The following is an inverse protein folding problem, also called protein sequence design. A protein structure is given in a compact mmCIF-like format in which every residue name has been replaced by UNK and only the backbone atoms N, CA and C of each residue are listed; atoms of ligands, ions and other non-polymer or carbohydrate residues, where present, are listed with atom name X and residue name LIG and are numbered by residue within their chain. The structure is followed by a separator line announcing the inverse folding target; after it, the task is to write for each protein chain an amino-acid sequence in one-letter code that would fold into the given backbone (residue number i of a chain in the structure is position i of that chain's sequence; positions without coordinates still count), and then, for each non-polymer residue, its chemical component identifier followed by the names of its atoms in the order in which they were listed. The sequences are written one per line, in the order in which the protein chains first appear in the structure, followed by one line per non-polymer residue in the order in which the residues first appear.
data_IF_308442871053
#
_entry.id   IF_308442871053
#
_cell.length_a   1.000
_cell.length_b   1.000
_cell.length_c   1.000
_cell.angle_alpha   90.00
_cell.angle_beta   90.00
_cell.angle_gamma   90.00
#
_symmetry.space_group_name_H-M   'P 1'
#
loop_
_entity.id
_entity.type
_entity.pdbx_description
1 polymer ?
#
# COMPACT_ATOMS: atom_id res chain seq x y z
N UNK A 1 -20.91 24.96 68.58
CA UNK A 1 -22.23 24.84 67.12
C UNK A 1 -20.90 25.63 66.62
N UNK A 2 -19.68 25.52 66.11
CA UNK A 2 -19.04 26.23 64.71
C UNK A 2 -17.75 25.19 64.23
N UNK A 3 -17.51 24.21 65.06
CA UNK A 3 -16.19 24.00 64.01
C UNK A 3 -16.28 22.64 63.11
N UNK A 4 -17.25 21.66 63.14
CA UNK A 4 -17.54 20.65 62.93
C UNK A 4 -18.03 21.01 60.68
N UNK A 5 -18.47 22.04 60.43
CA UNK A 5 -18.76 22.78 58.99
C UNK A 5 -16.98 23.24 58.47
N UNK A 6 -16.19 23.21 58.99
CA UNK A 6 -14.76 23.92 58.65
C UNK A 6 -14.09 22.09 57.54
N UNK A 7 -14.48 21.26 58.35
CA UNK A 7 -13.80 20.30 58.30
C UNK A 7 -14.32 19.81 56.69
N UNK A 8 -15.67 19.59 56.49
CA UNK A 8 -16.54 19.24 55.63
C UNK A 8 -16.23 20.08 54.16
N UNK A 9 -15.80 21.26 54.52
CA UNK A 9 -16.09 22.08 53.38
C UNK A 9 -14.05 22.18 53.45
N UNK A 10 -13.41 21.74 53.79
CA UNK A 10 -11.87 21.14 53.21
C UNK A 10 -11.96 19.83 52.21
N UNK A 11 -12.65 19.04 53.34
CA UNK A 11 -12.65 17.53 51.84
C UNK A 11 -13.34 17.59 50.46
N UNK A 12 -14.05 18.23 50.59
CA UNK A 12 -14.74 18.86 49.15
C UNK A 12 -13.71 19.50 48.36
N UNK A 13 -12.92 20.55 48.88
CA UNK A 13 -12.33 21.33 48.02
C UNK A 13 -11.20 20.43 47.61
N UNK A 14 -10.70 19.56 48.11
CA UNK A 14 -9.67 18.99 47.48
C UNK A 14 -9.74 17.77 46.76
N UNK A 15 -11.10 16.92 46.93
CA UNK A 15 -11.76 16.10 46.08
C UNK A 15 -11.81 16.79 44.24
N UNK A 16 -12.10 18.13 44.35
CA UNK A 16 -12.66 18.69 43.26
C UNK A 16 -11.36 19.25 42.77
N UNK A 17 -10.15 19.35 43.27
CA UNK A 17 -8.98 19.89 42.69
C UNK A 17 -8.00 18.34 42.42
N UNK A 18 -8.07 17.20 42.82
CA UNK A 18 -7.74 16.03 42.45
C UNK A 18 -8.73 15.29 41.20
N UNK A 19 -10.26 15.71 40.63
CA UNK A 19 -10.81 15.54 39.70
C UNK A 19 -10.58 16.43 38.12
N UNK A 20 -9.51 17.76 38.65
CA UNK A 20 -9.19 18.58 37.61
C UNK A 20 -7.53 18.50 37.40
N UNK A 21 -6.87 17.80 38.31
CA UNK A 21 -5.35 17.37 37.80
C UNK A 21 -5.13 15.82 37.02
N UNK A 22 -6.02 15.50 36.69
CA UNK A 22 -6.54 14.50 35.93
C UNK A 22 -6.92 15.03 33.92
N UNK A 23 -6.76 16.03 34.46
CA UNK A 23 -6.72 16.62 32.74
C UNK A 23 -5.41 16.55 32.18
N UNK A 24 -5.41 15.37 30.83
CA UNK A 24 -5.26 15.37 29.53
C UNK A 24 -3.26 15.56 29.69
N UNK A 25 -2.57 14.53 30.16
CA UNK A 25 -1.79 14.09 29.26
C UNK A 25 -2.24 13.72 27.77
N UNK A 26 -2.23 14.72 26.91
CA UNK A 26 -2.36 14.33 25.66
C UNK A 26 -0.92 13.78 25.28
N UNK A 27 -0.84 12.51 24.98
CA UNK A 27 0.28 11.92 24.70
C UNK A 27 0.77 12.15 23.42
N UNK A 28 1.26 12.95 23.32
CA UNK A 28 1.84 13.62 22.07
C UNK A 28 2.75 12.36 20.91
N UNK A 29 2.39 11.98 20.57
CA UNK A 29 2.50 10.52 19.98
C UNK A 29 3.71 11.36 18.66
N UNK A 30 4.73 10.65 18.56
CA UNK A 30 5.93 11.11 17.68
C UNK A 30 5.55 11.17 16.36
N UNK A 31 5.96 12.46 15.80
CA UNK A 31 5.17 12.58 13.95
C UNK A 31 6.70 13.53 13.35
N UNK A 32 6.36 12.61 12.19
CA UNK A 32 7.33 12.59 11.38
C UNK A 32 6.90 14.52 10.55
N UNK A 33 7.46 15.55 10.18
CA UNK A 33 6.98 16.33 9.87
C UNK A 33 8.01 16.83 8.29
N UNK A 34 6.87 16.94 7.53
CA UNK A 34 7.36 17.04 6.36
C UNK A 34 7.30 18.68 5.68
N UNK A 35 8.17 18.73 5.31
CA UNK A 35 8.24 20.47 4.81
C UNK A 35 8.50 21.10 3.89
N UNK A 36 7.81 21.85 3.24
CA UNK A 36 7.67 22.52 2.17
C UNK A 36 7.36 22.09 0.31
N UNK A 37 6.17 21.22 1.16
CA UNK A 37 5.79 19.56 0.26
C UNK A 37 4.49 20.68 -0.76
N UNK A 38 4.47 20.20 -1.83
CA UNK A 38 3.65 21.00 -2.76
C UNK A 38 2.13 20.19 -2.64
N UNK A 39 1.36 20.14 -2.00
CA UNK A 39 0.24 19.19 -1.90
C UNK A 39 -1.20 20.01 -2.72
N UNK A 40 -1.54 18.94 -3.37
CA UNK A 40 -2.93 19.29 -4.22
C UNK A 40 -4.06 19.40 -3.39
N UNK A 41 -4.84 20.46 -2.83
CA UNK A 41 -5.93 20.98 -1.70
C UNK A 41 -6.70 21.79 -3.02
N UNK A 42 -7.87 21.74 -3.07
CA UNK A 42 -9.10 22.27 -3.53
C UNK A 42 -9.19 22.82 -4.55
N UNK A 43 -8.27 21.83 -5.29
CA UNK A 43 -7.87 21.78 -7.06
C UNK A 43 -6.88 22.42 -7.32
N UNK A 44 -6.52 22.68 -6.74
CA UNK A 44 -4.69 23.31 -6.83
C UNK A 44 -3.35 22.96 -5.78
N UNK A 45 -2.08 22.87 -6.80
CA UNK A 45 -1.30 22.62 -5.60
C UNK A 45 -0.77 24.04 -5.21
N UNK A 46 -0.66 23.42 -3.68
CA UNK A 46 -0.11 24.28 -2.87
C UNK A 46 1.19 23.88 -1.41
N UNK A 47 2.17 25.03 -1.97
CA UNK A 47 3.12 24.70 -1.00
C UNK A 47 2.58 24.74 0.83
N UNK A 48 2.94 23.41 1.19
CA UNK A 48 2.20 23.62 3.09
C UNK A 48 2.73 22.32 3.17
N UNK A 49 3.28 22.67 5.17
CA UNK A 49 4.19 21.47 6.12
C UNK A 49 2.99 20.55 6.20
N UNK A 50 3.03 19.30 6.01
CA UNK A 50 1.94 18.63 7.13
C UNK A 50 2.63 16.98 7.80
N UNK A 51 2.00 16.68 8.58
CA UNK A 51 2.82 16.00 9.80
C UNK A 51 2.43 14.07 9.65
N UNK A 52 2.99 13.49 9.38
CA UNK A 52 2.60 11.79 9.15
C UNK A 52 2.66 11.42 10.99
N UNK A 53 1.35 10.73 11.27
CA UNK A 53 1.52 9.93 12.53
C UNK A 53 1.76 8.13 12.03
N UNK A 54 1.04 7.44 13.12
CA UNK A 54 1.15 6.11 12.91
C UNK A 54 0.36 5.94 12.21
N UNK A 55 -0.94 6.73 11.64
CA UNK A 55 -2.26 6.20 10.85
C UNK A 55 -2.78 7.25 10.41
N UNK A 56 -1.97 8.47 10.10
CA UNK A 56 -2.83 9.57 9.42
C UNK A 56 -1.94 10.90 9.00
N UNK A 57 -2.52 11.24 8.17
CA UNK A 57 -1.53 12.46 7.68
C UNK A 57 -2.69 13.90 8.71
N UNK A 58 -2.01 14.75 8.92
CA UNK A 58 -1.59 15.81 9.75
C UNK A 58 -1.68 17.17 9.22
N UNK A 59 -2.73 17.98 9.33
CA UNK A 59 -2.36 19.57 8.63
C UNK A 59 -1.74 20.26 9.50
N UNK A 60 -1.59 19.97 11.04
CA UNK A 60 -1.52 20.80 11.88
C UNK A 60 -0.73 19.84 12.91
N UNK A 61 0.19 20.51 13.57
CA UNK A 61 1.56 19.52 14.11
C UNK A 61 0.43 19.27 15.56
N UNK A 62 0.23 17.80 15.53
CA UNK A 62 -0.12 16.71 17.17
C UNK A 62 0.95 16.28 17.57
N UNK A 63 1.67 16.58 18.39
CA UNK A 63 3.06 15.61 18.54
C UNK A 63 4.29 16.29 18.83
N UNK A 64 5.34 15.90 19.39
CA UNK A 64 6.57 15.77 19.28
C UNK A 64 7.04 15.67 18.11
N UNK A 65 8.06 16.48 17.03
CA UNK A 65 8.64 15.89 15.68
C UNK A 65 9.51 15.24 16.55
N UNK A 66 10.02 13.84 15.47
CA UNK A 66 10.24 12.85 15.81
C UNK A 66 11.70 13.02 14.85
N UNK A 67 10.91 12.82 13.89
CA UNK A 67 11.70 13.24 12.18
C UNK A 67 11.44 14.36 11.21
N UNK A 68 12.05 14.93 10.41
CA UNK A 68 11.86 15.84 9.43
C UNK A 68 12.35 15.54 8.11
N UNK A 69 11.29 15.63 6.91
CA UNK A 69 11.67 15.55 5.55
C UNK A 69 11.46 16.36 5.24
N UNK A 70 12.48 17.11 4.41
CA UNK A 70 12.59 17.79 3.54
C UNK A 70 12.23 17.65 2.44
N UNK A 71 11.07 18.14 1.84
CA UNK A 71 9.87 18.53 0.70
C UNK A 71 9.90 19.50 -0.02
N UNK A 72 10.77 20.43 0.49
CA UNK A 72 10.93 21.69 -0.20
C UNK A 72 11.16 21.78 -2.03
N UNK A 73 9.90 22.29 -2.57
CA UNK A 73 9.93 22.23 -4.18
C UNK A 73 9.25 21.14 -4.59
N UNK A 74 9.10 19.63 -3.63
CA UNK A 74 8.69 18.52 -4.18
C UNK A 74 6.97 18.61 -4.46
N UNK A 75 6.77 17.94 -4.90
CA UNK A 75 5.01 17.56 -5.38
C UNK A 75 5.04 16.18 -4.57
N UNK A 76 3.92 16.08 -3.37
CA UNK A 76 3.57 15.01 -2.98
C UNK A 76 2.20 14.85 -3.49
N UNK A 77 2.36 13.11 -4.03
CA UNK A 77 1.04 12.82 -4.34
C UNK A 77 0.66 11.26 -3.18
N UNK A 78 -0.78 11.36 -2.96
CA UNK A 78 -1.42 9.83 -2.48
C UNK A 78 -0.52 8.57 -3.68
N UNK A 79 -0.08 7.48 -2.89
CA UNK A 79 0.07 6.68 -3.67
C UNK A 79 -0.47 6.12 -4.42
N UNK A 80 0.14 5.62 -6.04
CA UNK A 80 -0.71 5.05 -7.04
C UNK A 80 -0.93 3.68 -6.85
N UNK A 81 -2.17 3.65 -7.59
CA UNK A 81 -2.53 2.09 -7.51
C UNK A 81 -2.84 1.58 -9.24
N UNK A 82 -2.40 0.79 -9.37
CA UNK A 82 -2.63 -0.58 -10.40
C UNK A 82 -3.87 -0.96 -10.39
N UNK A 83 -4.90 -0.73 -11.40
CA UNK A 83 -6.01 -1.32 -10.81
C UNK A 83 -6.45 -2.52 -11.93
N UNK A 84 -5.36 -2.43 -12.78
CA UNK A 84 -5.38 -3.65 -13.61
C UNK A 84 -4.35 -4.78 -13.87
N UNK A 85 -3.98 -5.60 -13.58
CA UNK A 85 -2.47 -6.61 -13.76
C UNK A 85 -2.81 -7.60 -13.30
N UNK A 86 -2.00 -8.74 -14.38
CA UNK A 86 -1.75 -10.15 -14.28
C UNK A 86 -0.37 -10.33 -13.24
N UNK A 87 0.55 -9.58 -12.70
CA UNK A 87 1.42 -9.08 -12.22
C UNK A 87 1.82 -9.76 -10.75
N UNK A 88 2.46 -10.69 -9.99
CA UNK A 88 2.79 -10.51 -8.57
C UNK A 88 2.08 -11.79 -8.07
N UNK A 89 2.25 -12.74 -9.00
CA UNK A 89 1.19 -14.26 -8.40
C UNK A 89 2.30 -15.52 -8.79
N UNK A 90 3.48 -15.02 -9.40
CA UNK A 90 4.79 -16.63 -10.24
C UNK A 90 5.99 -15.66 -9.62
N UNK A 91 6.30 -16.34 -9.22
CA UNK A 91 8.39 -17.02 -8.74
C UNK A 91 8.93 -16.06 -9.72
N UNK A 92 9.17 -15.65 -10.57
CA UNK A 92 9.93 -15.24 -11.36
C UNK A 92 9.22 -13.50 -11.70
N UNK A 93 8.51 -13.38 -10.57
CA UNK A 93 8.08 -11.86 -10.75
C UNK A 93 8.12 -10.89 -9.45
N UNK A 94 9.10 -11.66 -8.30
CA UNK A 94 9.71 -11.06 -7.64
C UNK A 94 10.43 -9.42 -7.58
N UNK A 95 11.11 -9.56 -8.82
CA UNK A 95 11.64 -8.15 -8.96
C UNK A 95 10.84 -6.84 -9.65
N UNK A 96 9.33 -7.22 -9.69
CA UNK A 96 8.38 -6.59 -9.70
C UNK A 96 8.05 -5.72 -9.15
N UNK A 97 8.45 -6.34 -7.50
CA UNK A 97 7.77 -5.56 -6.39
C UNK A 97 8.50 -4.08 -6.47
N UNK A 98 9.88 -4.36 -6.23
CA UNK A 98 10.39 -3.08 -6.54
C UNK A 98 10.62 -1.98 -6.94
N UNK A 99 10.01 -2.13 -8.73
CA UNK A 99 9.56 -1.40 -9.52
C UNK A 99 8.18 -1.24 -9.56
N UNK A 100 7.24 -1.41 -8.95
CA UNK A 100 5.97 -0.76 -8.34
C UNK A 100 6.77 0.11 -7.43
N UNK A 101 7.17 0.03 -6.22
CA UNK A 101 7.61 0.62 -5.31
C UNK A 101 8.33 2.30 -5.85
N UNK A 102 9.04 1.85 -6.79
CA UNK A 102 10.21 2.92 -7.49
C UNK A 102 9.15 3.31 -8.39
N UNK A 103 8.04 3.15 -8.84
CA UNK A 103 7.04 3.96 -9.42
C UNK A 103 5.80 4.29 -8.73
N UNK A 104 5.97 4.33 -7.19
CA UNK A 104 5.39 5.06 -6.47
C UNK A 104 3.69 4.53 -6.07
N UNK A 105 3.92 3.35 -6.99
CA UNK A 105 2.28 2.19 -6.75
C UNK A 105 2.53 1.57 -5.26
N UNK A 106 1.32 1.81 -4.55
CA UNK A 106 1.31 1.03 -3.01
C UNK A 106 0.07 0.52 -3.26
N UNK A 107 -0.83 0.10 -3.96
CA UNK A 107 -1.75 -0.78 -4.59
C UNK A 107 -1.69 -0.91 -5.71
N UNK A 108 -1.93 -2.49 -5.71
CA UNK A 108 -1.99 -3.47 -6.84
C UNK A 108 -3.03 -4.40 -7.03
N UNK A 109 -4.03 -4.57 -8.21
CA UNK A 109 -4.96 -5.49 -8.20
C UNK A 109 -4.83 -6.56 -9.46
N UNK A 110 -4.45 -7.50 -8.71
CA UNK A 110 -4.27 -8.95 -9.69
C UNK A 110 -5.95 -9.48 -10.06
N UNK A 111 -5.81 -9.04 -11.38
CA UNK A 111 -7.56 -9.47 -12.25
C UNK A 111 -7.24 -10.57 -12.34
N UNK A 112 -6.71 -11.93 -12.56
CA UNK A 112 -6.84 -12.95 -12.57
C UNK A 112 -5.90 -14.08 -12.33
N UNK A 113 -5.58 -14.76 -11.07
CA UNK A 113 -4.26 -15.48 -11.39
C UNK A 113 -4.78 -16.75 -10.55
N UNK A 114 -3.90 -17.67 -10.51
CA UNK A 114 -3.73 -19.00 -10.04
C UNK A 114 -3.43 -19.06 -8.48
N UNK A 115 -4.23 -19.47 -7.67
CA UNK A 115 -4.38 -19.62 -6.09
C UNK A 115 -3.57 -20.23 -5.48
N UNK A 116 -2.56 -21.19 -6.55
CA UNK A 116 -1.57 -21.61 -6.07
C UNK A 116 -0.04 -21.06 -6.06
N UNK A 117 0.26 -19.91 -6.82
CA UNK A 117 0.89 -18.89 -7.74
C UNK A 117 0.60 -17.97 -6.66
N UNK A 118 -0.63 -17.30 -6.04
CA UNK A 118 -0.81 -16.17 -5.11
C UNK A 118 -0.63 -17.04 -3.83
N UNK A 119 -0.79 -17.65 -3.80
CA UNK A 119 -0.44 -18.51 -1.84
C UNK A 119 0.87 -18.66 -1.61
N UNK A 120 2.16 -18.60 -2.70
CA UNK A 120 3.51 -18.69 -2.96
C UNK A 120 3.86 -17.78 -3.15
N UNK A 121 3.43 -16.84 -3.69
CA UNK A 121 3.96 -15.63 -4.08
C UNK A 121 3.61 -14.26 -2.74
N UNK A 122 2.70 -14.77 -1.66
CA UNK A 122 1.94 -14.10 -0.73
C UNK A 122 3.24 -13.92 0.77
N UNK A 123 3.82 -15.38 0.25
CA UNK A 123 4.73 -15.52 1.71
C UNK A 123 6.24 -14.92 1.11
N UNK A 124 6.33 -14.09 0.26
CA UNK A 124 7.46 -13.41 -0.06
C UNK A 124 7.09 -12.06 -0.35
N UNK A 125 5.93 -11.61 -0.34
CA UNK A 125 5.32 -10.35 -0.01
C UNK A 125 5.16 -9.82 1.56
N UNK A 126 5.38 -11.25 2.57
CA UNK A 126 5.09 -10.91 3.31
C UNK A 126 6.62 -10.59 4.59
N UNK A 127 7.85 -10.64 3.51
CA UNK A 127 9.23 -10.82 3.85
C UNK A 127 9.83 -9.73 3.21
N UNK A 128 9.49 -8.57 2.41
CA UNK A 128 9.86 -7.44 1.89
C UNK A 128 9.13 -6.23 2.09
N UNK A 129 9.33 -5.21 1.82
CA UNK A 129 8.42 -4.11 1.55
C UNK A 129 7.97 -4.23 0.34
N UNK A 130 6.32 -3.85 0.18
CA UNK A 130 5.97 -4.02 -0.66
C UNK A 130 4.70 -3.58 -1.07
N UNK A 131 4.17 -3.33 -2.67
CA UNK A 131 3.11 -2.32 -2.61
C UNK A 131 1.56 -4.12 -1.93
N UNK A 132 0.80 -3.32 -1.20
CA UNK A 132 -0.69 -4.02 -1.12
C UNK A 132 -0.84 -4.68 -2.48
N UNK A 133 -1.33 -5.97 -2.24
CA UNK A 133 -1.51 -6.43 -3.90
C UNK A 133 -3.21 -7.24 -3.53
N UNK A 134 -4.21 -6.71 -4.09
CA UNK A 134 -5.54 -7.56 -3.87
C UNK A 134 -5.77 -8.93 -5.23
N UNK A 135 -5.91 -9.58 -5.08
CA UNK A 135 -6.36 -11.11 -6.11
C UNK A 135 -7.35 -11.05 -5.98
N UNK A 136 -7.99 -10.98 -7.69
CA UNK A 136 -9.36 -11.71 -7.88
C UNK A 136 -9.04 -13.13 -7.86
N UNK A 137 -8.39 -13.55 -8.25
CA UNK A 137 -7.78 -15.10 -8.76
C UNK A 137 -8.42 -15.85 -9.82
N UNK A 138 -9.38 -16.67 -9.81
CA UNK A 138 -9.60 -17.26 -11.21
C UNK A 138 -10.66 -16.27 -11.72
N UNK A 139 -10.52 -16.00 -12.92
CA UNK A 139 -11.51 -15.42 -13.56
C UNK A 139 -12.82 -16.24 -14.31
N UNK A 140 -14.00 -15.57 -13.93
CA UNK A 140 -15.16 -16.18 -14.39
C UNK A 140 -15.38 -16.26 -15.99
N UNK A 141 -16.24 -17.60 -16.42
CA UNK A 141 -15.69 -17.35 -17.97
C UNK A 141 -16.60 -18.60 -18.91
N UNK A 142 -17.25 -18.95 -19.41
CA UNK A 142 -17.97 -19.77 -20.35
C UNK A 142 -17.34 -20.41 -20.65
N UNK A 143 -17.53 -21.83 -21.30
CA UNK A 143 -17.24 -22.95 -21.89
C UNK A 143 -16.85 -22.22 -23.51
N UNK A 144 -15.44 -22.19 -23.29
CA UNK A 144 -14.27 -21.95 -24.34
C UNK A 144 -14.48 -20.20 -24.06
N UNK A 145 -14.61 -19.28 -23.85
CA UNK A 145 -14.64 -18.23 -23.34
C UNK A 145 -13.11 -17.39 -22.88
N UNK A 146 -12.92 -16.40 -22.47
CA UNK A 146 -11.69 -15.85 -22.20
C UNK A 146 -11.80 -16.13 -20.59
N UNK A 147 -10.99 -16.14 -19.84
CA UNK A 147 -9.83 -16.74 -20.26
C UNK A 147 -9.41 -18.31 -19.87
N UNK A 148 -10.43 -19.20 -20.41
CA UNK A 148 -10.72 -20.53 -19.88
C UNK A 148 -9.40 -21.10 -20.89
N UNK A 149 -8.95 -20.47 -22.07
CA UNK A 149 -7.46 -21.50 -22.33
C UNK A 149 -6.26 -21.30 -21.81
N UNK A 150 -6.65 -20.23 -20.53
CA UNK A 150 -5.39 -19.52 -19.95
C UNK A 150 -5.06 -20.61 -17.84
N UNK A 151 -6.51 -21.34 -18.08
CA UNK A 151 -6.84 -21.25 -16.65
C UNK A 151 -6.95 -23.33 -16.55
N UNK A 152 -8.11 -23.50 -17.41
CA UNK A 152 -8.65 -25.29 -17.65
C UNK A 152 -7.45 -26.00 -18.24
N UNK A 153 -6.86 -26.14 -19.26
CA UNK A 153 -5.71 -26.95 -19.92
C UNK A 153 -5.28 -27.28 -18.20
N UNK A 154 -4.22 -25.87 -17.73
CA UNK A 154 -3.42 -26.35 -16.34
C UNK A 154 -3.99 -27.11 -15.54
N UNK A 155 -5.18 -26.89 -15.19
CA UNK A 155 -5.77 -27.34 -13.96
C UNK A 155 -6.31 -28.92 -14.72
N UNK A 156 -6.35 -29.38 -15.73
CA UNK A 156 -6.14 -30.85 -16.34
C UNK A 156 -4.99 -31.67 -16.60
N UNK A 157 -3.77 -30.62 -16.34
CA UNK A 157 -2.45 -31.25 -16.62
C UNK A 157 -1.88 -31.37 -18.33
N UNK A 158 -2.84 -30.60 -18.72
CA UNK A 158 -2.66 -30.41 -20.39
C UNK A 158 -1.67 -29.91 -20.29
N UNK A 159 -0.88 -28.98 -20.02
CA UNK A 159 0.31 -28.16 -20.34
C UNK A 159 1.09 -28.42 -18.67
N UNK A 160 2.18 -28.82 -19.52
CA UNK A 160 3.42 -28.78 -18.16
C UNK A 160 4.48 -27.75 -18.06
N UNK A 161 5.28 -27.29 -17.28
CA UNK A 161 6.14 -26.11 -17.33
C UNK A 161 7.25 -26.08 -18.25
N UNK A 162 7.20 -27.44 -18.65
CA UNK A 162 8.32 -27.38 -20.06
C UNK A 162 7.79 -27.46 -21.49
N UNK A 163 6.74 -27.37 -21.49
CA UNK A 163 5.64 -27.63 -22.64
C UNK A 163 5.40 -26.19 -22.91
N UNK A 164 5.22 -25.35 -21.86
CA UNK A 164 5.07 -23.66 -22.08
C UNK A 164 6.25 -23.58 -22.32
N UNK A 165 7.37 -23.65 -21.75
CA UNK A 165 8.58 -23.03 -21.98
C UNK A 165 9.35 -23.38 -23.30
N UNK A 166 8.97 -24.58 -23.86
CA UNK A 166 9.34 -24.81 -25.03
C UNK A 166 8.15 -24.13 -26.24
N UNK A 167 6.73 -24.02 -25.76
CA UNK A 167 5.89 -22.97 -26.30
C UNK A 167 6.31 -21.20 -26.52
N UNK A 168 6.63 -21.01 -25.01
CA UNK A 168 7.11 -19.18 -25.30
C UNK A 168 8.66 -18.91 -26.09
N UNK A 169 9.64 -20.23 -25.77
CA UNK A 169 10.64 -19.88 -26.63
C UNK A 169 10.55 -20.28 -28.22
N UNK A 170 9.53 -20.70 -28.72
CA UNK A 170 8.97 -20.64 -30.02
C UNK A 170 8.49 -19.38 -30.25
N UNK A 171 7.53 -19.00 -29.72
CA UNK A 171 6.95 -17.78 -29.84
C UNK A 171 7.66 -16.28 -30.07
N UNK A 172 9.05 -16.44 -29.33
CA UNK A 172 10.26 -15.44 -28.55
C UNK A 172 10.95 -15.47 -30.28
N UNK A 173 11.31 -17.02 -30.36
CA UNK A 173 11.69 -16.62 -31.84
C UNK A 173 10.99 -16.47 -32.96
N UNK A 174 9.65 -16.73 -32.88
CA UNK A 174 8.90 -16.32 -33.86
C UNK A 174 8.77 -14.62 -33.99
N UNK A 175 8.30 -14.28 -32.75
CA UNK A 175 8.60 -12.68 -32.83
C UNK A 175 9.73 -11.85 -33.12
N UNK A 176 10.67 -12.66 -32.85
CA UNK A 176 12.19 -12.17 -33.40
C UNK A 176 12.61 -12.07 -35.09
N UNK A 177 11.54 -13.32 -35.59
CA UNK A 177 11.10 -13.47 -37.27
C UNK A 177 10.70 -12.20 -37.88
N UNK A 178 9.30 -11.58 -37.26
CA UNK A 178 8.63 -10.98 -37.59
C UNK A 178 9.36 -9.27 -37.08
N UNK A 179 9.88 -8.99 -36.41
CA UNK A 179 10.64 -7.62 -36.44
C UNK A 179 11.78 -7.30 -37.38
N UNK A 180 12.23 -8.21 -37.58
CA UNK A 180 13.42 -8.06 -38.59
C UNK A 180 12.96 -8.17 -40.78
N UNK A 181 13.16 -7.92 -41.71
CA UNK A 181 13.43 -6.17 -41.63
C UNK A 181 12.10 -5.60 -42.33
N UNK A 182 11.75 -4.53 -41.96
CA UNK A 182 11.26 -3.31 -42.62
C UNK A 182 11.71 -2.35 -42.58
N UNK A 183 13.31 -2.08 -42.62
CA UNK A 183 13.85 -1.15 -43.04
C UNK A 183 14.98 -1.36 -43.67
N UNK A 184 14.57 -1.26 -45.09
CA UNK A 184 15.65 -1.11 -46.58
C UNK A 184 14.46 -0.38 -47.38
#
# INVERSE_FOLDING_TARGET
MKIEYAFCLSFSFILIISLFACQSSESQQPVTWVKGAHVFQNGNWEESDFYISSDSLLFSKQGVIKDTIDATGKYITPGFVEGHTHNLDRSWQHDLVDKYLSEGILLVRNMTSKSKGVKAFRKHLDTVSSPRVLYSNWGFTSTLGHPFTAYEPYTLGYYTIEEMRENLEKSHKAEMIYITPMLL
#
